data_IF_147474529384
#
_entry.id   IF_147474529384
#
_cell.length_a   1.000
_cell.length_b   1.000
_cell.length_c   1.000
_cell.angle_alpha   90.00
_cell.angle_beta   90.00
_cell.angle_gamma   90.00
#
_symmetry.space_group_name_H-M   'P 1'
#
loop_
_entity.id
_entity.type
_entity.pdbx_description
1 polymer ?
#
# COMPACT_ATOMS: atom_id res chain seq x y z
N UNK A 1 -4.26 13.94 -20.84
CA UNK A 1 -5.66 12.97 -21.08
C UNK A 1 -5.60 12.83 -19.57
N UNK A 2 -7.09 12.31 -18.92
CA UNK A 2 -7.26 11.68 -17.32
C UNK A 2 -7.03 9.69 -17.57
N UNK A 3 -6.02 8.91 -16.99
CA UNK A 3 -5.49 8.17 -17.42
C UNK A 3 -6.78 7.14 -16.93
N UNK A 4 -7.18 6.31 -17.34
CA UNK A 4 -8.36 5.21 -17.01
C UNK A 4 -7.72 4.32 -15.71
N UNK A 5 -8.82 3.57 -14.87
CA UNK A 5 -8.56 2.54 -13.96
C UNK A 5 -7.71 1.64 -15.22
N UNK A 6 -8.11 1.58 -16.01
CA UNK A 6 -7.47 0.32 -16.90
C UNK A 6 -6.11 0.54 -17.36
N UNK A 7 -5.69 1.66 -17.61
CA UNK A 7 -4.45 2.15 -17.88
C UNK A 7 -3.17 1.85 -16.52
N UNK A 8 -3.73 2.19 -15.40
CA UNK A 8 -3.13 1.94 -14.06
C UNK A 8 -2.73 0.38 -14.16
N UNK A 9 -3.68 -0.03 -14.38
CA UNK A 9 -4.27 -2.32 -13.85
C UNK A 9 -2.64 -2.54 -15.06
N UNK A 10 -3.11 -2.16 -16.22
CA UNK A 10 -2.57 -2.41 -17.50
C UNK A 10 -0.88 -2.05 -17.04
N UNK A 11 -0.41 -0.98 -16.68
CA UNK A 11 0.56 -0.95 -16.39
C UNK A 11 1.42 -1.77 -15.11
N UNK A 12 0.47 -1.75 -13.97
CA UNK A 12 0.97 -2.70 -13.24
C UNK A 12 0.92 -4.05 -13.29
N UNK A 13 0.52 -4.52 -13.95
CA UNK A 13 0.27 -6.25 -14.20
C UNK A 13 0.56 -6.60 -15.29
N UNK A 14 0.95 -5.96 -16.19
CA UNK A 14 1.03 -6.33 -17.55
C UNK A 14 2.14 -6.01 -18.87
N UNK A 15 2.31 -4.81 -17.82
CA UNK A 15 3.93 -3.78 -18.45
C UNK A 15 5.13 -3.73 -17.60
N UNK A 16 4.69 -4.04 -16.20
CA UNK A 16 5.73 -4.33 -15.34
C UNK A 16 5.80 -5.84 -14.52
N UNK A 17 7.12 -6.01 -14.24
CA UNK A 17 7.19 -7.41 -13.65
C UNK A 17 6.62 -7.37 -12.71
N UNK A 18 6.63 -8.66 -11.76
CA UNK A 18 6.20 -8.86 -10.06
C UNK A 18 7.65 -8.54 -9.22
N UNK A 19 8.78 -8.68 -10.17
CA UNK A 19 9.87 -8.54 -9.28
C UNK A 19 10.08 -7.09 -8.97
N UNK A 20 9.60 -6.21 -9.97
CA UNK A 20 9.58 -4.53 -10.10
C UNK A 20 8.73 -3.68 -8.95
N UNK A 21 7.48 -4.52 -8.55
CA UNK A 21 6.90 -3.89 -7.68
C UNK A 21 7.37 -3.59 -6.33
N UNK A 22 8.28 -4.26 -5.69
CA UNK A 22 8.67 -3.89 -4.20
C UNK A 22 10.00 -3.61 -4.59
N UNK A 23 10.79 -3.34 -5.54
CA UNK A 23 12.02 -2.97 -5.82
C UNK A 23 12.53 -1.58 -5.85
N UNK A 24 13.38 -0.84 -5.21
CA UNK A 24 14.32 0.24 -5.26
C UNK A 24 14.83 0.68 -6.64
N UNK A 25 14.08 1.33 -7.29
CA UNK A 25 14.43 1.53 -9.11
C UNK A 25 14.53 3.17 -9.12
N UNK A 26 15.41 4.50 -8.79
CA UNK A 26 14.89 5.57 -9.66
C UNK A 26 14.35 6.08 -10.94
N UNK A 27 14.54 5.00 -11.82
CA UNK A 27 14.02 5.01 -13.41
C UNK A 27 12.84 4.49 -13.46
N UNK A 28 12.31 3.69 -12.58
CA UNK A 28 10.90 3.14 -11.99
C UNK A 28 10.20 4.08 -10.88
N UNK A 29 10.55 4.71 -10.28
CA UNK A 29 10.10 5.94 -9.71
C UNK A 29 9.16 6.93 -10.99
N UNK A 30 10.43 7.74 -11.64
CA UNK A 30 9.98 8.83 -12.51
C UNK A 30 9.35 8.41 -13.56
N UNK A 31 9.10 7.29 -14.12
CA UNK A 31 7.95 6.55 -14.83
C UNK A 31 6.64 6.42 -14.25
N UNK A 32 6.21 6.17 -13.41
CA UNK A 32 5.32 6.05 -12.41
C UNK A 32 4.75 7.77 -12.02
N UNK A 33 5.83 8.28 -11.59
CA UNK A 33 5.18 9.98 -11.58
C UNK A 33 5.25 10.49 -13.17
N UNK A 34 5.97 10.15 -14.08
CA UNK A 34 5.69 10.97 -15.45
C UNK A 34 4.08 10.76 -15.28
N UNK A 35 3.89 9.63 -15.53
CA UNK A 35 2.53 8.79 -16.05
C UNK A 35 1.32 8.94 -15.26
N UNK A 36 1.26 8.35 -14.15
CA UNK A 36 0.28 8.76 -13.02
C UNK A 36 0.30 9.94 -12.23
N UNK A 37 1.26 11.00 -12.17
CA UNK A 37 0.67 12.29 -10.91
C UNK A 37 -0.55 12.75 -11.47
N UNK A 38 -0.86 13.31 -12.11
CA UNK A 38 -2.59 13.79 -12.80
C UNK A 38 -3.26 13.15 -12.12
N UNK A 39 -3.35 11.42 -12.60
CA UNK A 39 -4.33 10.62 -11.88
C UNK A 39 -3.61 10.43 -9.97
N UNK A 40 -2.99 10.48 -9.65
CA UNK A 40 -3.00 10.72 -7.92
C UNK A 40 -3.73 11.70 -7.63
N UNK A 41 -3.16 13.01 -7.87
CA UNK A 41 -3.88 14.46 -7.88
C UNK A 41 -5.08 14.53 -7.68
N UNK A 42 -5.95 13.47 -8.81
CA UNK A 42 -7.27 12.99 -8.80
C UNK A 42 -7.72 12.22 -7.94
N UNK A 43 -7.53 11.47 -7.74
CA UNK A 43 -7.87 10.36 -6.71
C UNK A 43 -7.72 11.04 -5.40
N UNK A 44 -6.48 11.67 -5.05
CA UNK A 44 -6.50 12.15 -4.04
C UNK A 44 -7.70 13.37 -3.15
N UNK A 45 -7.91 13.78 -4.24
CA UNK A 45 -9.13 14.80 -4.39
C UNK A 45 -10.31 14.26 -4.41
N UNK A 46 -10.54 12.77 -4.49
CA UNK A 46 -11.68 12.22 -4.40
C UNK A 46 -12.65 12.18 -5.97
N UNK A 47 -11.65 12.66 -7.10
CA UNK A 47 -12.38 13.42 -8.18
C UNK A 47 -12.41 11.42 -9.21
N UNK A 48 -12.08 10.47 -8.34
CA UNK A 48 -11.89 8.89 -9.03
C UNK A 48 -12.70 8.21 -7.91
N UNK A 49 -14.04 8.80 -7.39
CA UNK A 49 -14.72 8.26 -6.61
C UNK A 49 -15.82 7.10 -6.98
N UNK A 50 -16.16 7.49 -8.61
CA UNK A 50 -16.46 6.41 -9.43
C UNK A 50 -15.99 4.97 -9.35
N UNK A 51 -14.68 4.77 -9.14
CA UNK A 51 -13.92 3.78 -9.24
C UNK A 51 -14.42 2.81 -8.28
N UNK A 52 -14.65 3.20 -7.14
CA UNK A 52 -14.62 2.35 -5.77
C UNK A 52 -16.11 1.46 -6.29
N UNK A 53 -16.96 1.73 -7.50
CA UNK A 53 -17.72 0.97 -7.50
C UNK A 53 -17.68 -0.41 -7.55
N UNK A 54 -16.76 -1.08 -8.38
CA UNK A 54 -16.17 -2.23 -8.79
C UNK A 54 -15.07 -2.46 -8.20
N UNK A 55 -14.77 -3.97 -8.23
CA UNK A 55 -13.38 -4.43 -7.60
C UNK A 55 -12.49 -3.57 -8.45
N UNK A 56 -12.15 -3.83 -9.82
CA UNK A 56 -10.93 -3.64 -11.00
C UNK A 56 -10.97 -2.00 -9.95
N UNK A 57 -11.61 -1.11 -9.95
CA UNK A 57 -11.40 -0.03 -9.83
C UNK A 57 -10.91 0.45 -8.12
N UNK A 58 -11.82 -0.53 -7.17
CA UNK A 58 -11.11 -0.46 -5.87
C UNK A 58 -9.19 -0.26 -6.08
N UNK A 59 -9.30 -2.05 -6.88
CA UNK A 59 -7.89 -2.18 -6.98
C UNK A 59 -6.97 -1.02 -7.81
N UNK A 60 -7.53 -0.47 -8.40
CA UNK A 60 -6.48 0.71 -9.19
C UNK A 60 -6.71 2.18 -8.13
N UNK A 61 -7.36 2.21 -7.66
CA UNK A 61 -7.35 3.02 -6.00
C UNK A 61 -6.67 2.83 -4.79
N UNK A 62 -6.27 1.52 -4.77
CA UNK A 62 -5.16 0.86 -3.79
C UNK A 62 -3.56 0.90 -4.41
N UNK A 63 -3.39 0.91 -6.11
CA UNK A 63 -2.30 1.50 -6.56
C UNK A 63 -1.88 2.73 -6.24
N UNK A 64 -3.06 3.73 -6.98
CA UNK A 64 -2.80 5.04 -7.04
C UNK A 64 -2.76 5.75 -5.96
N UNK A 65 -3.30 5.11 -4.58
CA UNK A 65 -3.40 6.23 -3.42
C UNK A 65 -2.19 5.32 -1.99
N UNK A 66 -1.94 4.05 -2.86
CA UNK A 66 -1.17 3.51 -1.51
C UNK A 66 0.15 3.11 -2.31
N UNK A 67 0.61 2.62 -3.58
CA UNK A 67 1.91 2.07 -3.96
C UNK A 67 2.38 3.22 -4.86
N UNK A 68 1.68 3.74 -5.76
CA UNK A 68 2.64 4.62 -6.46
C UNK A 68 3.25 5.86 -5.51
N UNK A 69 2.31 6.67 -4.47
CA UNK A 69 2.85 7.59 -3.74
C UNK A 69 4.18 6.97 -3.12
N UNK A 70 4.23 5.81 -2.47
CA UNK A 70 5.63 5.08 -2.22
C UNK A 70 6.71 5.25 -2.70
N UNK A 71 6.71 5.10 -4.36
CA UNK A 71 7.41 5.46 -5.98
C UNK A 71 7.77 7.10 -5.75
N UNK A 72 6.66 8.01 -6.32
CA UNK A 72 6.56 8.86 -6.38
C UNK A 72 7.26 9.82 -5.85
N UNK A 73 7.06 9.99 -3.77
CA UNK A 73 7.37 11.09 -3.18
C UNK A 73 8.29 9.95 -2.01
N UNK A 74 8.93 9.02 -2.71
CA UNK A 74 10.48 8.07 -1.64
C UNK A 74 11.03 9.06 -0.93
N UNK A 75 11.15 9.05 0.25
CA UNK A 75 11.74 10.21 1.82
C UNK A 75 11.26 10.88 1.85
N UNK A 76 9.95 11.59 1.50
CA UNK A 76 8.95 12.09 2.05
C UNK A 76 7.60 11.78 2.92
N UNK A 77 7.52 12.78 3.23
CA UNK A 77 6.00 12.54 4.13
C UNK A 77 4.66 12.47 2.87
N UNK A 78 4.63 13.14 1.94
CA UNK A 78 3.70 12.71 0.64
C UNK A 78 3.33 11.12 0.61
N UNK A 79 4.70 10.29 0.79
CA UNK A 79 4.47 9.09 0.29
C UNK A 79 3.19 8.41 1.26
N UNK A 80 3.01 8.82 2.34
CA UNK A 80 1.65 8.47 3.07
C UNK A 80 0.86 9.23 3.24
N UNK A 81 0.36 9.89 2.73
CA UNK A 81 -0.82 10.96 2.60
C UNK A 81 -2.03 10.99 2.33
N UNK A 82 -2.15 9.67 1.88
CA UNK A 82 -3.42 8.90 1.48
C UNK A 82 -3.28 7.72 1.77
N UNK A 83 -2.81 7.32 3.11
CA UNK A 83 -2.73 5.78 3.28
C UNK A 83 -4.04 5.54 3.95
N UNK A 84 -4.87 6.61 4.81
CA UNK A 84 -5.97 6.78 5.45
C UNK A 84 -7.21 6.69 4.57
N UNK A 85 -7.35 7.64 2.99
CA UNK A 85 -7.83 7.51 2.47
C UNK A 85 -8.27 6.26 1.48
N UNK A 86 -7.35 5.58 1.24
CA UNK A 86 -7.26 4.42 0.81
C UNK A 86 -7.74 3.31 1.86
N UNK A 87 -7.50 3.50 2.39
CA UNK A 87 -7.84 2.16 3.86
C UNK A 87 -9.12 2.25 4.24
N UNK A 88 -10.12 3.76 4.04
CA UNK A 88 -11.61 3.79 4.15
C UNK A 88 -11.94 2.96 2.94
N UNK A 89 -11.29 3.65 1.56
CA UNK A 89 -11.98 2.68 0.22
C UNK A 89 -12.27 1.34 0.40
N UNK A 90 -10.60 0.60 0.70
CA UNK A 90 -11.16 -0.71 1.16
C UNK A 90 -11.80 -1.24 2.14
N UNK A 91 -11.87 -0.83 3.19
CA UNK A 91 -13.47 -1.22 4.19
C UNK A 91 -14.47 -1.05 3.76
N UNK A 92 -14.80 -0.27 2.91
CA UNK A 92 -15.84 -0.29 2.36
C UNK A 92 -16.42 -1.57 1.06
N UNK A 93 -14.76 -1.51 0.23
CA UNK A 93 -14.94 -2.70 -0.48
C UNK A 93 -14.86 -3.98 0.10
N UNK A 94 -14.78 -4.03 1.13
CA UNK A 94 -14.69 -5.39 1.61
C UNK A 94 -16.11 -5.89 2.50
N UNK A 95 -16.80 -4.90 2.85
CA UNK A 95 -18.24 -4.58 2.52
C UNK A 95 -19.03 -5.47 1.78
N UNK A 96 -18.63 -4.92 0.71
CA UNK A 96 -19.13 -4.63 -0.56
C UNK A 96 -19.01 -6.50 -1.02
N UNK A 97 -17.62 -7.23 -0.79
CA UNK A 97 -17.24 -8.11 -1.09
C UNK A 97 -16.85 -8.02 -2.20
N UNK A 98 -16.44 -6.86 -2.76
CA UNK A 98 -15.63 -6.66 -3.85
C UNK A 98 -13.87 -7.25 -4.02
N UNK A 99 -14.03 -7.49 -2.85
CA UNK A 99 -12.46 -8.20 -2.78
C UNK A 99 -12.11 -9.66 -3.70
N UNK A 100 -13.19 -10.43 -2.99
CA UNK A 100 -13.35 -11.85 -3.22
C UNK A 100 -13.17 -11.68 -4.90
N UNK A 101 -13.74 -10.87 -5.78
CA UNK A 101 -13.96 -11.05 -7.47
C UNK A 101 -12.40 -10.99 -8.08
N UNK A 102 -11.09 -10.82 -7.06
CA UNK A 102 -10.29 -10.24 -7.55
C UNK A 102 -9.35 -11.87 -7.43
N UNK A 103 -8.58 -11.91 -8.11
CA UNK A 103 -7.24 -13.29 -7.99
C UNK A 103 -6.41 -12.59 -7.28
N UNK A 104 -6.33 -13.69 -6.43
CA UNK A 104 -5.02 -13.91 -5.11
C UNK A 104 -4.03 -12.66 -5.13
N UNK A 105 -3.01 -12.52 -6.30
CA UNK A 105 -1.95 -11.89 -6.76
C UNK A 105 -2.80 -10.24 -6.50
N UNK A 106 -3.84 -10.31 -6.84
CA UNK A 106 -4.73 -8.46 -7.20
C UNK A 106 -5.31 -8.15 -6.21
N UNK A 107 -5.71 -9.30 -5.01
CA UNK A 107 -6.04 -8.86 -3.80
C UNK A 107 -5.24 -8.63 -3.03
N UNK A 108 -3.91 -9.14 -2.83
CA UNK A 108 -2.97 -8.56 -2.34
C UNK A 108 -3.12 -6.91 -2.10
N UNK A 109 -3.15 -6.19 -3.19
CA UNK A 109 -2.83 -4.59 -2.91
C UNK A 109 -4.00 -4.43 -2.65
N UNK A 110 -5.48 -4.72 -2.38
CA UNK A 110 -6.54 -4.39 -2.02
C UNK A 110 -6.19 -4.56 -0.40
N UNK A 111 -5.44 -6.07 0.15
CA UNK A 111 -5.33 -5.81 1.47
C UNK A 111 -4.06 -4.99 2.33
N UNK A 112 -3.21 -4.65 1.03
CA UNK A 112 -1.87 -3.70 2.10
C UNK A 112 -1.85 -2.55 2.71
N UNK A 113 -3.09 -1.99 2.38
CA UNK A 113 -3.71 -0.44 3.11
C UNK A 113 -3.77 -0.89 4.87
N UNK A 114 -4.20 -2.39 4.90
CA UNK A 114 -4.70 -2.72 6.17
C UNK A 114 -3.20 -2.86 7.28
N UNK A 115 -2.20 -3.55 6.04
CA UNK A 115 -0.64 -3.81 6.36
C UNK A 115 -0.18 -2.59 6.73
N UNK A 116 -0.39 -1.52 5.93
CA UNK A 116 0.39 0.11 6.26
C UNK A 116 -0.14 0.72 7.22
N UNK A 117 -1.38 0.78 7.72
CA UNK A 117 -1.07 1.37 8.97
C UNK A 117 -0.77 1.62 10.54
N UNK A 118 -0.94 2.38 11.12
CA UNK A 118 -0.41 2.30 12.30
C UNK A 118 -0.71 2.00 13.18
N UNK A 119 -2.49 1.39 13.34
CA UNK A 119 -3.35 1.17 14.01
C UNK A 119 -3.11 -0.36 14.19
N UNK A 120 -3.03 -0.91 15.24
CA UNK A 120 -3.27 -2.28 15.83
C UNK A 120 -4.14 -3.19 15.20
N UNK A 121 -5.70 -2.46 14.87
CA UNK A 121 -6.81 -2.93 15.09
C UNK A 121 -6.76 -3.06 13.82
N UNK A 122 -6.15 -2.49 12.44
CA UNK A 122 -6.32 -2.66 11.68
C UNK A 122 -5.02 -3.91 11.08
N UNK A 123 -4.32 -3.55 11.74
CA UNK A 123 -3.36 -4.59 11.77
C UNK A 123 -3.58 -5.77 11.69
N UNK A 124 -4.18 -6.35 13.03
CA UNK A 124 -4.74 -7.66 13.50
C UNK A 124 -5.85 -7.72 12.29
N UNK A 125 -6.14 -7.30 11.47
CA UNK A 125 -7.09 -7.12 10.42
C UNK A 125 -6.32 -7.43 9.17
N UNK A 126 -4.94 -6.74 8.93
CA UNK A 126 -4.42 -7.08 7.60
C UNK A 126 -3.87 -9.07 7.78
N UNK A 127 -3.57 -9.08 9.10
CA UNK A 127 -2.75 -10.34 9.70
C UNK A 127 -4.49 -11.97 9.02
N UNK A 128 -5.25 -11.18 9.53
CA UNK A 128 -6.58 -12.24 9.42
C UNK A 128 -6.92 -12.39 7.81
N UNK A 129 -6.77 -11.11 7.14
CA UNK A 129 -6.68 -11.20 5.78
C UNK A 129 -5.74 -11.88 5.05
N UNK A 130 -4.92 -11.55 5.32
CA UNK A 130 -3.71 -12.55 4.65
C UNK A 130 -3.54 -14.18 5.07
N UNK A 131 -3.83 -14.34 6.39
CA UNK A 131 -3.94 -15.53 6.75
C UNK A 131 -4.94 -16.54 5.85
N UNK A 132 -5.86 -16.10 5.25
CA UNK A 132 -7.28 -16.52 4.76
C UNK A 132 -6.90 -16.49 2.76
N UNK A 133 -5.44 -16.21 2.51
CA UNK A 133 -4.62 -16.34 1.25
C UNK A 133 -3.61 -16.92 1.72
N UNK A 134 -2.92 -16.96 2.60
CA UNK A 134 -1.45 -18.01 2.90
C UNK A 134 -0.99 -18.94 1.96
N UNK A 135 -2.15 -20.16 1.21
CA UNK A 135 -1.93 -21.18 0.61
C UNK A 135 -1.51 -20.73 -0.78
N UNK A 136 -2.37 -19.55 -1.44
CA UNK A 136 -1.67 -18.28 -2.87
C UNK A 136 -0.75 -17.65 -2.22
N UNK A 137 -0.06 -17.12 -1.31
CA UNK A 137 0.79 -15.64 -0.65
C UNK A 137 1.01 -16.04 0.72
N UNK A 138 1.77 -17.20 0.69
CA UNK A 138 2.77 -17.58 2.39
C UNK A 138 3.41 -16.16 2.51
N UNK A 139 3.99 -15.16 1.47
CA UNK A 139 4.90 -14.57 1.78
C UNK A 139 4.54 -13.45 2.19
N UNK A 140 2.93 -12.79 1.53
CA UNK A 140 2.26 -11.73 2.04
C UNK A 140 1.75 -11.71 3.73
N UNK A 141 1.46 -12.72 4.06
CA UNK A 141 0.88 -13.62 5.41
C UNK A 141 2.13 -12.85 6.06
N UNK A 142 3.23 -13.54 5.65
CA UNK A 142 4.56 -13.64 7.09
C UNK A 142 4.96 -12.37 6.89
N UNK A 143 5.16 -11.57 6.06
CA UNK A 143 4.73 -9.56 5.77
C UNK A 143 3.59 -8.87 7.10
N UNK A 144 2.87 -9.42 6.67
CA UNK A 144 1.60 -8.89 7.38
C UNK A 144 2.08 -9.44 9.26
N UNK A 145 2.64 -10.58 9.56
CA UNK A 145 2.87 -10.86 11.25
C UNK A 145 3.88 -9.89 11.44
N UNK A 146 4.99 -9.78 10.48
CA UNK A 146 6.09 -8.70 11.00
C UNK A 146 5.65 -7.51 10.89
N UNK A 147 4.64 -7.13 10.20
CA UNK A 147 4.24 -5.42 10.62
C UNK A 147 3.87 -5.42 11.69
N UNK A 148 2.57 -6.30 12.02
CA UNK A 148 1.42 -6.28 12.86
C UNK A 148 2.68 -6.60 14.67
N UNK A 149 3.71 -7.12 14.69
CA UNK A 149 4.60 -7.13 15.75
C UNK A 149 5.11 -5.75 15.65
N UNK A 150 6.25 -5.26 14.72
CA UNK A 150 6.58 -3.29 14.90
C UNK A 150 5.71 -2.76 15.41
N UNK A 151 4.07 -2.85 14.70
CA UNK A 151 2.81 -1.68 15.70
C UNK A 151 2.72 -2.37 16.88
N UNK A 152 2.56 -3.40 17.18
CA UNK A 152 2.43 -3.85 18.49
C UNK A 152 3.47 -3.63 19.44
N UNK A 153 4.76 -3.62 19.46
CA UNK A 153 6.23 -3.11 19.83
C UNK A 153 6.33 -1.91 20.41
N UNK A 154 6.14 -0.74 19.21
CA UNK A 154 6.23 0.68 18.91
C UNK A 154 5.27 1.39 18.85
N UNK A 155 4.08 0.78 18.24
CA UNK A 155 2.83 1.45 17.83
C UNK A 155 3.01 2.32 16.86
N UNK A 156 3.99 2.27 15.96
CA UNK A 156 4.14 2.76 15.38
C UNK A 156 5.43 2.26 14.35
N UNK A 157 5.58 3.06 13.08
CA UNK A 157 6.58 2.16 12.06
C UNK A 157 7.43 2.95 12.23
N UNK A 158 8.93 2.57 13.21
CA UNK A 158 10.50 3.59 13.63
C UNK A 158 10.67 3.91 12.17
N UNK A 159 11.05 3.26 11.48
CA UNK A 159 11.54 3.46 9.73
C UNK A 159 10.84 4.86 9.06
N UNK A 160 9.51 5.46 9.31
CA UNK A 160 8.94 6.34 8.89
C UNK A 160 9.34 7.86 9.74
N UNK A 161 9.81 7.99 11.22
CA UNK A 161 9.63 8.78 12.26
C UNK A 161 10.93 9.91 11.52
N UNK A 162 12.17 9.59 10.94
CA UNK A 162 12.66 10.61 10.32
C UNK A 162 11.95 11.32 9.12
N UNK A 163 11.78 11.04 8.40
CA UNK A 163 10.46 11.02 7.30
C UNK A 163 9.41 11.84 7.92
N UNK A 164 8.77 11.62 8.63
CA UNK A 164 7.62 12.32 9.52
C UNK A 164 8.21 13.35 10.97
N UNK A 165 9.14 13.43 10.62
CA UNK A 165 9.35 14.55 11.62
C UNK A 165 9.61 14.11 12.87
N UNK A 166 9.28 12.76 13.53
CA UNK A 166 9.36 12.14 14.68
C UNK A 166 10.34 11.78 15.74
N UNK A 167 10.71 11.87 16.66
CA UNK A 167 11.89 11.73 17.73
C UNK A 167 11.89 9.97 17.55
N UNK A 168 12.76 9.24 17.21
CA UNK A 168 12.74 7.91 17.57
C UNK A 168 13.52 7.67 18.95
N UNK A 169 13.11 6.63 19.68
CA UNK A 169 13.24 6.13 20.94
C UNK A 169 14.58 5.38 20.57
N UNK A 170 15.13 5.09 21.90
CA UNK A 170 16.77 4.10 21.70
C UNK A 170 16.32 3.00 20.82
N UNK A 171 15.45 2.39 21.54
CA UNK A 171 14.68 0.97 20.69
C UNK A 171 14.52 1.06 19.67
N UNK A 172 13.94 1.74 19.23
CA UNK A 172 13.26 2.34 17.56
C UNK A 172 14.50 2.41 16.86
N UNK A 173 15.93 3.35 17.42
CA UNK A 173 17.32 3.13 16.81
C UNK A 173 17.72 1.97 16.69
N UNK A 174 17.75 0.77 17.52
CA UNK A 174 18.35 -0.68 17.92
C UNK A 174 17.45 -1.05 16.69
N UNK A 175 16.19 -0.95 16.35
CA UNK A 175 15.63 -1.43 15.44
C UNK A 175 15.61 -1.51 13.93
N UNK A 176 15.60 -0.50 13.99
CA UNK A 176 16.23 0.33 12.64
C UNK A 176 17.08 -0.05 11.72
N UNK A 177 18.26 0.11 12.64
CA UNK A 177 20.09 -0.55 12.35
C UNK A 177 19.58 -2.16 12.17
N UNK A 178 18.53 -3.22 12.32
CA UNK A 178 18.63 -4.31 11.83
C UNK A 178 18.29 -4.28 10.46
N UNK A 179 18.93 -5.51 9.72
CA UNK A 179 18.62 -5.85 8.29
C UNK A 179 17.03 -6.09 8.15
N UNK A 180 16.31 -5.45 7.21
CA UNK A 180 14.89 -5.61 7.06
C UNK A 180 13.94 -4.95 8.41
N UNK A 181 14.77 -4.17 8.57
CA UNK A 181 14.20 -3.28 9.47
C UNK A 181 13.33 -2.02 8.82
N UNK A 182 12.34 -2.09 7.62
CA UNK A 182 12.21 -0.91 6.88
C UNK A 182 11.39 -1.32 5.75
N UNK A 183 11.11 -3.03 5.92
CA UNK A 183 10.17 -3.43 4.62
C UNK A 183 9.99 -3.55 3.18
#
# INVERSE_FOLDING_TARGET
>A
MRDTKQEVLKFWFEEISPQQWFQKSDPFDDDIKERFMVTYDMARKGLCADWANDAEGVLALCLVLDQFPRNMFRDSPKAFETDDKVLLVVKEALHKGLDQLLSPVKRRFVYMPFMHSENVIEQRRSVSLFEAMKDDDPLSYDYALKHLEVIEKFGRFAHRNKILGRESSGEELDYIDLPGAGF
#
